data_IF_900743188732
#
_entry.id   IF_900743188732
#
_cell.length_a   1.000
_cell.length_b   1.000
_cell.length_c   1.000
_cell.angle_alpha   90.00
_cell.angle_beta   90.00
_cell.angle_gamma   90.00
#
_symmetry.space_group_name_H-M   'P 1'
#
loop_
_entity.id
_entity.type
_entity.pdbx_description
1 polymer ?
#
# COMPACT_ATOMS: atom_id res chain seq x y z
N UNK A 1 13.90 16.87 -19.43
CA UNK A 1 13.49 17.59 -18.32
C UNK A 1 12.01 16.82 -18.10
N UNK A 2 12.24 16.25 -16.90
CA UNK A 2 11.17 15.94 -16.19
C UNK A 2 9.94 16.92 -15.53
N UNK A 3 8.65 16.52 -15.82
CA UNK A 3 8.02 17.79 -15.33
C UNK A 3 7.65 17.97 -14.47
N UNK A 4 8.04 19.14 -13.74
CA UNK A 4 7.65 19.20 -12.28
C UNK A 4 6.31 18.85 -11.36
N UNK A 5 6.22 18.64 -10.94
CA UNK A 5 4.95 17.38 -10.25
C UNK A 5 4.39 16.45 -10.73
N UNK A 6 4.82 15.64 -11.98
CA UNK A 6 4.73 14.58 -12.01
C UNK A 6 6.08 13.67 -12.18
N UNK A 7 6.60 13.24 -11.15
CA UNK A 7 7.31 11.52 -10.84
C UNK A 7 6.04 10.80 -10.57
N UNK A 8 6.65 9.29 -11.92
CA UNK A 8 6.10 8.53 -11.34
C UNK A 8 5.78 8.01 -10.63
N UNK A 9 6.46 7.78 -9.60
CA UNK A 9 6.93 7.27 -8.48
C UNK A 9 5.24 8.58 -7.59
N UNK A 10 5.67 9.59 -7.55
CA UNK A 10 4.08 10.58 -6.51
C UNK A 10 3.33 10.19 -6.88
N UNK A 11 2.55 10.11 -8.39
CA UNK A 11 0.90 8.85 -8.27
C UNK A 11 0.64 7.89 -7.70
N UNK A 12 2.01 6.90 -7.53
CA UNK A 12 1.47 5.61 -6.92
C UNK A 12 1.72 5.99 -5.73
N UNK A 13 2.51 7.03 -4.99
CA UNK A 13 2.29 6.78 -3.52
C UNK A 13 0.96 7.34 -3.19
N UNK A 14 0.26 8.21 -4.08
CA UNK A 14 -0.77 8.93 -3.80
C UNK A 14 -2.20 8.14 -3.85
N UNK A 15 -1.80 6.99 -4.55
CA UNK A 15 -2.89 6.30 -4.55
C UNK A 15 -2.82 4.74 -3.89
N UNK A 16 -1.83 4.84 -3.53
CA UNK A 16 -1.33 3.44 -2.21
C UNK A 16 -1.90 4.48 -0.99
N UNK A 17 -1.70 5.51 -0.59
CA UNK A 17 -2.19 6.58 0.90
C UNK A 17 -3.72 7.02 0.69
N UNK A 18 -4.08 6.75 -1.05
CA UNK A 18 -5.68 7.07 -0.75
C UNK A 18 -6.16 5.28 -0.59
N UNK A 19 -6.11 4.49 -1.08
CA UNK A 19 -5.90 3.13 -0.54
C UNK A 19 -6.30 2.75 1.12
N UNK A 20 -5.13 3.06 1.57
CA UNK A 20 -4.87 3.20 2.74
C UNK A 20 -5.72 3.91 3.79
N UNK A 21 -6.37 4.81 3.52
CA UNK A 21 -7.60 6.17 4.43
C UNK A 21 -8.42 5.30 4.63
N UNK A 22 -8.96 4.76 2.86
CA UNK A 22 -10.14 4.23 2.51
C UNK A 22 -10.39 3.24 3.44
N UNK A 23 -9.26 2.05 3.69
CA UNK A 23 -9.88 0.63 3.99
C UNK A 23 -9.66 0.30 5.18
N UNK A 24 -8.66 1.19 5.65
CA UNK A 24 -7.91 1.01 7.53
C UNK A 24 -8.47 2.56 8.03
N UNK A 25 -9.00 3.73 7.38
CA UNK A 25 -8.68 5.31 8.55
C UNK A 25 -10.25 5.26 8.41
N UNK A 26 -10.65 6.06 7.12
CA UNK A 26 -12.18 6.19 7.27
C UNK A 26 -13.00 5.63 7.35
N UNK A 27 -14.01 6.29 8.48
CA UNK A 27 -14.73 5.62 9.46
C UNK A 27 -14.89 4.94 10.68
N UNK A 28 -13.28 4.71 10.51
CA UNK A 28 -12.73 3.82 12.11
C UNK A 28 -12.02 4.79 12.76
N UNK A 29 -11.87 6.57 12.18
CA UNK A 29 -10.82 7.06 13.54
C UNK A 29 -10.91 7.01 14.67
N UNK A 30 -12.15 6.59 15.41
CA UNK A 30 -12.40 6.40 16.97
C UNK A 30 -11.68 5.49 17.24
N UNK A 31 -11.55 4.01 16.59
CA UNK A 31 -11.15 3.02 16.75
C UNK A 31 -9.38 2.80 17.27
N UNK A 32 -9.07 4.11 17.36
CA UNK A 32 -7.29 4.32 17.76
C UNK A 32 -7.34 5.00 18.33
N UNK A 33 -6.71 4.59 19.64
CA UNK A 33 -7.09 5.45 21.13
C UNK A 33 -5.41 6.46 20.80
N UNK A 34 -4.78 5.98 20.28
CA UNK A 34 -3.46 6.43 20.68
C UNK A 34 -2.22 6.09 19.14
N UNK A 35 -1.68 7.21 19.12
CA UNK A 35 -0.77 7.09 17.84
C UNK A 35 -0.25 5.92 17.59
N UNK A 36 0.30 5.13 18.73
CA UNK A 36 1.02 3.72 18.47
C UNK A 36 0.40 2.99 18.37
N UNK A 37 -1.15 2.85 18.47
CA UNK A 37 -1.87 1.76 18.03
C UNK A 37 -2.49 2.39 16.26
N UNK A 38 -2.59 3.20 15.98
CA UNK A 38 -2.00 3.80 14.66
C UNK A 38 -1.55 3.24 13.86
N UNK A 39 0.21 3.71 14.25
CA UNK A 39 1.42 3.16 13.79
C UNK A 39 1.17 1.78 13.72
N UNK A 40 1.05 1.37 14.52
CA UNK A 40 1.26 -0.42 14.24
C UNK A 40 -0.12 -0.88 13.18
N UNK A 41 -1.25 -0.50 13.06
CA UNK A 41 -2.25 -0.35 12.16
C UNK A 41 -1.77 -0.55 10.96
N UNK A 42 -0.75 0.71 10.87
CA UNK A 42 0.15 0.82 9.72
C UNK A 42 0.39 -0.02 8.87
N UNK A 43 1.67 -0.65 9.82
CA UNK A 43 2.52 -1.24 9.51
C UNK A 43 1.61 -2.91 9.10
N UNK A 44 0.92 -3.31 10.17
CA UNK A 44 0.08 -4.13 9.98
C UNK A 44 -0.17 -4.27 8.34
N UNK A 45 -1.41 -2.99 8.14
CA UNK A 45 -1.76 -2.54 6.86
C UNK A 45 -0.86 -2.68 5.43
N UNK A 46 0.22 -2.23 5.55
CA UNK A 46 1.75 -2.23 4.80
C UNK A 46 2.09 -3.65 4.37
N UNK A 47 2.08 -4.56 5.56
CA UNK A 47 2.87 -5.91 5.33
C UNK A 47 1.25 -6.77 4.90
N UNK A 48 0.14 -6.86 5.23
CA UNK A 48 -0.88 -6.99 4.75
C UNK A 48 -1.49 -6.77 3.22
N UNK A 49 -0.70 -5.32 2.60
CA UNK A 49 -0.78 -5.11 0.96
C UNK A 49 0.36 -5.95 0.50
N UNK A 50 1.69 -5.93 1.38
CA UNK A 50 2.66 -6.87 0.22
C UNK A 50 2.94 -8.39 0.03
N UNK A 51 2.27 -8.90 1.47
CA UNK A 51 2.32 -10.23 1.42
C UNK A 51 1.47 -10.77 0.79
N UNK A 52 -0.03 -10.49 1.10
CA UNK A 52 -1.18 -11.13 1.50
C UNK A 52 -2.69 -10.55 0.06
N UNK A 53 -2.44 -9.40 -0.52
CA UNK A 53 -2.94 -8.75 -1.31
C UNK A 53 -3.00 -9.12 -3.02
N UNK A 54 -3.52 -9.76 -3.06
CA UNK A 54 -3.40 -10.50 -4.44
C UNK A 54 -4.53 -9.97 -5.51
N UNK A 55 -3.50 -9.24 -6.03
CA UNK A 55 -4.02 -8.15 -7.66
C UNK A 55 -4.31 -8.82 -8.76
N UNK A 56 -5.49 -8.60 -9.04
CA UNK A 56 -5.91 -9.93 -10.52
C UNK A 56 -5.18 -8.96 -11.63
N UNK A 57 -4.87 -7.53 -11.74
CA UNK A 57 -3.43 -7.27 -12.86
C UNK A 57 -2.38 -8.05 -12.66
N UNK A 58 -1.57 -8.62 -11.53
CA UNK A 58 -0.90 -9.56 -11.33
C UNK A 58 -0.82 -10.46 -11.53
N UNK A 59 -1.36 -11.22 -12.46
CA UNK A 59 -2.02 -13.00 -12.13
C UNK A 59 -2.89 -13.33 -11.20
N UNK A 60 -3.28 -12.65 -10.62
CA UNK A 60 -3.40 -12.88 -8.66
C UNK A 60 -2.07 -13.52 -7.92
N UNK A 61 -1.07 -12.44 -8.33
CA UNK A 61 -0.17 -12.81 -7.28
C UNK A 61 -0.48 -11.52 -6.68
N UNK A 62 0.81 -11.59 -5.50
CA UNK A 62 1.00 -10.61 -4.35
C UNK A 62 2.44 -9.87 -4.91
N UNK A 63 2.64 -8.72 -4.37
CA UNK A 63 2.99 -7.35 -4.70
C UNK A 63 4.77 -8.23 -4.66
N UNK A 64 4.80 -8.84 -3.53
CA UNK A 64 5.69 -9.48 -3.19
C UNK A 64 6.62 -10.83 -3.95
N UNK A 65 5.56 -11.14 -4.27
CA UNK A 65 5.38 -12.93 -5.25
C UNK A 65 6.18 -12.62 -6.44
N UNK A 66 5.22 -11.23 -6.80
CA UNK A 66 5.52 -9.94 -8.64
C UNK A 66 7.45 -10.18 -8.66
N UNK A 67 7.43 -9.32 -7.08
CA UNK A 67 9.12 -8.59 -7.50
C UNK A 67 9.75 -9.66 -7.20
N UNK A 68 9.64 -11.12 -6.41
CA UNK A 68 10.28 -12.04 -6.39
C UNK A 68 10.52 -12.79 -8.14
N UNK A 69 9.31 -12.95 -8.63
CA UNK A 69 9.79 -13.65 -10.22
C UNK A 69 10.43 -12.90 -10.70
N UNK A 70 10.29 -11.47 -10.80
CA UNK A 70 11.40 -10.64 -11.73
C UNK A 70 12.42 -10.91 -11.04
N UNK A 71 12.85 -11.05 -10.01
CA UNK A 71 14.55 -11.59 -9.79
C UNK A 71 15.30 -12.70 -10.04
N UNK A 72 14.02 -13.94 -9.93
CA UNK A 72 14.46 -15.32 -10.79
C UNK A 72 14.66 -15.53 -12.56
N UNK A 73 14.25 -14.41 -12.89
CA UNK A 73 13.80 -14.30 -14.51
C UNK A 73 14.92 -13.67 -15.43
#
# INVERSE_FOLDING_TARGET
MSRKGCSPDDGLMEGFFGILKREMFYGKETNYANLDELEQAIKDHIRFYNTERTKIKLKGLTPEQFRNQSLVA
#
